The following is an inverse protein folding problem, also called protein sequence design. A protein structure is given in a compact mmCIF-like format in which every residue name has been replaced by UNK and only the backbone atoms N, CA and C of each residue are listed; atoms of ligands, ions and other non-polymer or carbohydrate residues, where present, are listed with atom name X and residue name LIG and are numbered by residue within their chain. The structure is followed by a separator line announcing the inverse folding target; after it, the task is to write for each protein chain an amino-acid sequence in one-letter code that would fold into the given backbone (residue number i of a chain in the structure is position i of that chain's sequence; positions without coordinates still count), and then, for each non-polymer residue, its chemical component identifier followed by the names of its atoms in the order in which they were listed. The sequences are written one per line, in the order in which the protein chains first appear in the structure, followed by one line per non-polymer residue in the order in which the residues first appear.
data_IF_097258683829
#
_entry.id   IF_097258683829
#
_cell.length_a   1.000
_cell.length_b   1.000
_cell.length_c   1.000
_cell.angle_alpha   90.00
_cell.angle_beta   90.00
_cell.angle_gamma   90.00
#
_symmetry.space_group_name_H-M   'P 1'
#
loop_
_entity.id
_entity.type
_entity.pdbx_description
1 polymer ?
#
# COMPACT_ATOMS: atom_id res chain seq x y z
N UNK A 1 -5.81 33.98 66.52
CA UNK A 1 -6.27 34.98 66.01
C UNK A 1 -4.79 35.46 65.61
N UNK A 2 -4.08 35.95 64.34
CA UNK A 2 -4.63 35.91 63.15
C UNK A 2 -3.14 35.80 61.80
N UNK A 3 -2.73 35.08 62.41
CA UNK A 3 -1.23 35.28 60.97
C UNK A 3 -1.28 34.41 59.73
N UNK A 4 -2.07 33.90 59.79
CA UNK A 4 -2.77 32.85 57.91
C UNK A 4 -3.51 33.67 57.06
N UNK A 5 -3.28 35.64 57.18
CA UNK A 5 -4.01 36.77 55.94
C UNK A 5 -2.76 36.77 55.23
N UNK A 6 -1.62 37.39 55.89
CA UNK A 6 -0.36 37.83 55.66
C UNK A 6 -0.05 36.92 54.23
N UNK A 7 0.21 36.09 54.51
CA UNK A 7 1.14 34.94 53.18
C UNK A 7 0.36 35.11 52.25
N UNK A 8 -1.17 35.21 51.90
CA UNK A 8 -1.54 35.08 50.82
C UNK A 8 -1.70 36.65 50.10
N UNK A 9 -1.75 37.52 50.66
CA UNK A 9 -1.54 38.91 50.38
C UNK A 9 -0.39 39.16 49.92
N UNK A 10 0.97 39.22 50.44
CA UNK A 10 2.56 38.70 50.15
C UNK A 10 2.36 37.62 48.94
N UNK A 11 1.75 36.76 48.68
CA UNK A 11 2.25 36.28 47.30
C UNK A 11 1.35 37.06 45.79
N UNK A 12 0.20 37.44 46.73
CA UNK A 12 -0.72 38.07 45.62
C UNK A 12 0.07 39.66 45.01
N UNK A 13 1.12 39.67 45.84
CA UNK A 13 1.84 41.11 45.64
C UNK A 13 3.31 41.07 44.87
N UNK A 14 3.73 40.08 45.33
CA UNK A 14 4.78 39.25 44.20
C UNK A 14 4.29 38.66 43.08
N UNK A 15 2.73 38.24 42.89
CA UNK A 15 2.22 37.69 41.58
C UNK A 15 1.90 39.14 40.59
N UNK A 16 1.56 39.89 41.49
CA UNK A 16 0.92 41.16 40.49
C UNK A 16 2.24 42.43 39.73
N UNK A 17 3.06 42.18 40.36
CA UNK A 17 4.75 42.54 39.96
C UNK A 17 5.08 42.25 38.56
N UNK A 18 5.00 43.06 37.32
CA UNK A 18 4.76 42.33 36.09
C UNK A 18 6.63 42.50 35.33
N UNK A 19 7.49 42.95 36.56
CA UNK A 19 8.49 43.61 36.07
C UNK A 19 9.26 42.28 36.88
N UNK A 20 9.03 41.48 37.50
CA UNK A 20 9.71 40.44 38.41
C UNK A 20 10.20 39.62 37.60
N UNK A 21 9.43 38.79 36.67
CA UNK A 21 9.71 37.89 35.95
C UNK A 21 10.48 38.50 34.70
N UNK A 22 10.39 39.21 34.14
CA UNK A 22 11.52 39.79 33.01
C UNK A 22 13.18 39.78 33.65
N UNK A 23 13.55 40.39 35.19
CA UNK A 23 14.66 40.38 35.90
C UNK A 23 15.23 38.84 36.49
N UNK A 24 13.88 38.24 36.91
CA UNK A 24 14.60 36.54 37.34
C UNK A 24 15.06 36.08 36.10
N UNK A 25 14.56 36.18 35.30
CA UNK A 25 15.00 35.15 33.99
C UNK A 25 16.54 35.51 33.09
N UNK A 26 17.54 34.87 33.32
CA UNK A 26 18.58 35.09 31.97
C UNK A 26 17.75 35.21 31.05
N UNK A 27 18.55 36.47 30.02
CA UNK A 27 18.17 36.46 28.56
C UNK A 27 18.16 35.82 27.61
N UNK A 28 17.26 34.65 27.73
CA UNK A 28 17.39 34.01 26.02
C UNK A 28 18.38 34.26 25.07
N UNK A 29 19.36 32.98 25.06
CA UNK A 29 20.08 33.05 23.85
C UNK A 29 19.19 33.26 22.42
N UNK A 30 19.78 34.20 21.44
CA UNK A 30 19.66 34.39 20.30
C UNK A 30 19.29 33.47 19.70
N UNK A 31 18.75 32.85 18.49
CA UNK A 31 18.47 31.65 17.56
C UNK A 31 19.81 32.03 16.62
N UNK A 32 20.83 30.89 16.73
CA UNK A 32 21.66 31.40 15.78
C UNK A 32 21.06 31.06 14.41
N UNK A 33 21.50 31.36 13.63
CA UNK A 33 20.98 31.31 12.49
C UNK A 33 21.76 29.93 11.53
N UNK A 34 20.55 28.54 11.48
CA UNK A 34 20.81 27.46 10.59
C UNK A 34 21.71 27.93 9.49
N UNK A 35 22.87 26.44 9.39
CA UNK A 35 23.63 26.47 8.43
C UNK A 35 22.75 26.42 6.90
N UNK A 36 23.45 27.01 6.22
CA UNK A 36 23.14 27.21 4.79
C UNK A 36 22.85 25.11 3.97
N UNK A 37 21.58 24.68 3.42
CA UNK A 37 21.47 23.93 3.13
C UNK A 37 22.62 23.60 2.08
N UNK A 38 22.89 22.12 2.01
CA UNK A 38 23.42 21.68 0.67
C UNK A 38 22.30 21.61 -0.58
N UNK A 39 22.54 21.85 -1.58
CA UNK A 39 21.90 22.43 -3.17
C UNK A 39 21.87 20.78 -3.53
N UNK A 40 20.46 20.11 -3.84
CA UNK A 40 20.45 18.89 -4.24
C UNK A 40 20.64 19.21 -5.62
N UNK A 41 21.22 18.19 -6.18
CA UNK A 41 21.47 17.81 -7.66
C UNK A 41 20.34 17.94 -8.16
N UNK A 42 20.66 18.56 -9.87
CA UNK A 42 19.30 18.49 -10.46
C UNK A 42 18.91 16.42 -10.61
N UNK A 43 17.58 16.67 -11.13
CA UNK A 43 16.78 15.14 -11.66
C UNK A 43 17.37 15.00 -12.65
N UNK A 44 17.50 14.02 -13.69
CA UNK A 44 17.98 13.84 -15.37
C UNK A 44 16.35 13.97 -16.03
N UNK A 45 16.78 14.61 -16.66
CA UNK A 45 15.24 15.09 -17.73
C UNK A 45 15.08 13.78 -18.18
N UNK A 46 13.68 13.98 -18.51
CA UNK A 46 12.97 12.34 -19.57
C UNK A 46 13.63 12.91 -20.57
N UNK A 47 14.08 11.26 -21.71
CA UNK A 47 14.28 11.71 -23.06
C UNK A 47 12.92 12.44 -23.75
N UNK A 48 13.42 13.07 -24.99
CA UNK A 48 12.64 13.64 -25.45
C UNK A 48 12.01 12.55 -26.60
N UNK A 49 10.80 13.23 -26.74
CA UNK A 49 9.92 12.15 -27.98
C UNK A 49 10.76 12.32 -29.03
N UNK A 50 11.11 10.65 -30.04
CA UNK A 50 12.29 10.72 -30.69
C UNK A 50 13.87 10.61 -30.65
N UNK A 51 13.81 10.09 -29.31
CA UNK A 51 14.83 10.00 -28.71
C UNK A 51 14.66 8.15 -28.81
N UNK A 52 15.45 7.65 -29.57
CA UNK A 52 16.06 5.88 -29.68
C UNK A 52 16.62 5.73 -27.94
N UNK A 53 16.06 4.94 -27.27
CA UNK A 53 16.71 4.33 -26.77
C UNK A 53 16.48 2.61 -26.51
N UNK A 54 17.90 2.98 -27.45
CA UNK A 54 19.19 1.64 -27.48
C UNK A 54 18.63 0.02 -27.40
N UNK A 55 18.25 -0.06 -25.75
CA UNK A 55 18.04 -1.18 -25.13
C UNK A 55 16.70 -2.07 -25.20
N UNK A 56 15.50 -0.59 -25.27
CA UNK A 56 14.25 -0.95 -24.80
C UNK A 56 13.67 -1.41 -26.29
N UNK A 57 14.53 -0.67 -27.56
CA UNK A 57 14.10 -0.66 -28.89
C UNK A 57 14.77 -2.02 -29.61
N UNK A 58 15.87 -2.54 -29.15
CA UNK A 58 16.47 -3.98 -29.54
C UNK A 58 15.04 -4.94 -28.98
N UNK A 59 14.95 -5.15 -27.42
CA UNK A 59 14.19 -5.75 -27.28
C UNK A 59 12.30 -5.89 -27.97
N UNK A 60 12.17 -4.56 -28.38
CA UNK A 60 10.72 -4.89 -28.98
C UNK A 60 11.09 -5.21 -30.20
N UNK A 61 12.04 -4.79 -30.68
CA UNK A 61 12.24 -5.36 -32.23
C UNK A 61 12.20 -6.95 -31.87
N UNK A 62 12.72 -7.51 -31.01
CA UNK A 62 12.96 -8.99 -31.03
C UNK A 62 11.53 -9.38 -30.86
N UNK A 63 10.96 -8.76 -29.90
CA UNK A 63 9.43 -9.57 -29.78
C UNK A 63 8.36 -9.14 -30.89
N UNK A 64 8.32 -8.34 -30.94
CA UNK A 64 7.61 -7.86 -32.49
C UNK A 64 7.87 -9.13 -33.21
N UNK A 65 9.38 -9.33 -33.87
CA UNK A 65 9.68 -10.35 -34.74
C UNK A 65 9.28 -12.12 -34.34
N UNK A 66 9.29 -12.63 -32.78
CA UNK A 66 8.44 -13.64 -32.29
C UNK A 66 7.17 -13.49 -32.35
N UNK A 67 6.91 -12.38 -32.12
CA UNK A 67 4.87 -12.33 -32.34
C UNK A 67 4.25 -12.51 -33.86
N UNK A 68 5.32 -12.10 -35.16
CA UNK A 68 5.20 -12.14 -36.36
C UNK A 68 5.73 -13.20 -37.34
N UNK A 69 6.29 -14.08 -36.10
CA UNK A 69 6.89 -15.47 -36.54
C UNK A 69 5.66 -16.25 -36.20
N UNK A 70 5.95 -17.09 -37.67
CA UNK A 70 4.64 -18.69 -37.69
C UNK A 70 4.92 -19.79 -36.47
N UNK A 71 3.79 -19.93 -35.56
CA UNK A 71 3.94 -20.32 -34.54
C UNK A 71 4.57 -22.11 -35.13
N UNK A 72 5.44 -22.80 -34.57
CA UNK A 72 5.78 -23.79 -34.66
C UNK A 72 4.61 -25.28 -35.02
N UNK A 73 4.99 -26.14 -35.77
CA UNK A 73 3.35 -27.03 -35.95
C UNK A 73 3.58 -27.55 -34.61
N UNK A 74 2.41 -28.82 -34.13
CA UNK A 74 2.10 -29.43 -33.34
C UNK A 74 2.40 -30.28 -33.21
N UNK A 75 3.30 -30.43 -31.95
CA UNK A 75 4.18 -32.39 -32.25
C UNK A 75 3.23 -33.86 -31.89
N UNK A 76 3.44 -34.36 -33.28
CA UNK A 76 2.73 -35.40 -33.22
C UNK A 76 2.52 -36.09 -32.33
N UNK A 77 0.87 -35.95 -31.93
CA UNK A 77 0.80 -37.50 -31.07
C UNK A 77 1.07 -38.82 -31.33
N UNK A 78 1.60 -39.81 -30.52
CA UNK A 78 1.70 -40.91 -30.87
C UNK A 78 0.21 -41.75 -31.03
N UNK A 79 -0.35 -42.16 -31.63
CA UNK A 79 -1.38 -42.83 -32.44
C UNK A 79 -1.30 -44.07 -31.56
N UNK A 80 -2.29 -43.75 -30.48
CA UNK A 80 -2.87 -44.94 -29.68
C UNK A 80 -3.53 -46.02 -30.17
N UNK A 81 -3.52 -47.29 -30.01
CA UNK A 81 -3.86 -48.42 -30.95
C UNK A 81 -5.29 -48.04 -30.14
N UNK A 82 -6.38 -48.70 -30.89
CA UNK A 82 -7.85 -48.27 -31.14
C UNK A 82 -8.21 -49.72 -30.29
N UNK A 83 -9.25 -49.00 -28.89
CA UNK A 83 -10.01 -50.11 -28.17
C UNK A 83 -11.16 -50.20 -28.73
N UNK A 84 -11.65 -51.42 -29.07
CA UNK A 84 -12.50 -52.12 -30.07
C UNK A 84 -13.72 -51.33 -29.08
N UNK A 85 -15.05 -51.47 -30.11
CA UNK A 85 -16.44 -50.52 -29.88
C UNK A 85 -17.13 -51.68 -28.78
N UNK A 86 -17.65 -50.73 -27.94
CA UNK A 86 -19.19 -51.14 -27.19
C UNK A 86 -19.52 -49.79 -26.74
N UNK A 87 -20.89 -49.68 -27.58
CA UNK A 87 -22.01 -48.78 -27.31
C UNK A 87 -21.97 -47.56 -26.59
N UNK A 88 -22.88 -46.86 -27.61
CA UNK A 88 -23.02 -45.28 -26.86
C UNK A 88 -24.01 -45.05 -25.34
N UNK A 89 -23.53 -44.15 -24.72
CA UNK A 89 -24.02 -43.00 -24.22
C UNK A 89 -23.36 -41.79 -23.19
N UNK A 90 -23.48 -40.66 -23.27
CA UNK A 90 -22.97 -39.77 -22.98
C UNK A 90 -21.45 -39.13 -23.29
N UNK A 91 -21.85 -38.16 -23.86
CA UNK A 91 -20.46 -36.83 -24.65
C UNK A 91 -20.99 -35.89 -22.87
N UNK A 92 -19.87 -35.97 -22.28
CA UNK A 92 -19.29 -35.20 -20.77
C UNK A 92 -17.77 -34.83 -21.48
N UNK A 93 -17.61 -33.48 -22.25
CA UNK A 93 -16.40 -33.49 -22.27
C UNK A 93 -15.57 -33.42 -21.12
N UNK A 94 -14.42 -34.50 -21.01
CA UNK A 94 -13.40 -34.48 -20.00
C UNK A 94 -12.34 -33.15 -20.33
N UNK A 95 -12.42 -32.65 -19.23
CA UNK A 95 -11.85 -31.11 -18.92
C UNK A 95 -10.42 -32.07 -18.58
N UNK A 96 -9.42 -31.47 -19.52
CA UNK A 96 -8.03 -31.86 -18.91
C UNK A 96 -7.96 -31.73 -17.04
N UNK A 97 -7.75 -32.77 -16.33
CA UNK A 97 -7.86 -32.55 -14.89
C UNK A 97 -6.41 -31.45 -14.74
N UNK A 98 -6.71 -30.13 -14.06
CA UNK A 98 -6.06 -28.86 -14.12
C UNK A 98 -4.89 -29.54 -13.11
N UNK A 99 -3.68 -29.40 -13.42
CA UNK A 99 -2.64 -30.37 -12.13
C UNK A 99 -2.91 -28.88 -11.14
N UNK A 100 -3.56 -29.35 -10.17
CA UNK A 100 -3.73 -28.46 -8.92
C UNK A 100 -2.38 -27.97 -8.52
N UNK A 101 -2.21 -26.62 -8.54
CA UNK A 101 -0.67 -26.29 -7.69
C UNK A 101 -0.47 -26.67 -6.19
N UNK A 102 0.03 -27.73 -6.07
CA UNK A 102 0.31 -28.43 -4.68
C UNK A 102 0.98 -27.37 -3.82
N UNK A 103 0.36 -25.85 -3.91
CA UNK A 103 1.11 -24.70 -2.73
C UNK A 103 -0.09 -24.66 -1.70
N UNK A 104 0.72 -24.17 -0.39
CA UNK A 104 0.34 -23.60 1.17
C UNK A 104 -0.63 -23.14 0.61
N UNK A 105 -2.17 -23.47 1.41
CA UNK A 105 -3.26 -22.73 0.85
C UNK A 105 -3.02 -21.27 1.07
N UNK A 106 -3.80 -20.44 0.25
CA UNK A 106 -3.60 -18.76 0.92
C UNK A 106 -3.81 -18.63 2.10
N UNK A 107 -3.53 -17.77 2.78
CA UNK A 107 -4.10 -17.42 4.27
C UNK A 107 -5.70 -16.69 4.10
N UNK A 108 -6.56 -16.98 5.04
CA UNK A 108 -7.99 -16.83 4.75
C UNK A 108 -7.89 -15.27 4.73
N UNK A 109 -8.93 -14.26 3.93
CA UNK A 109 -9.15 -13.10 4.36
C UNK A 109 -9.61 -12.33 5.66
N UNK A 110 -9.20 -11.34 6.16
CA UNK A 110 -8.91 -10.90 7.00
C UNK A 110 -10.02 -10.19 7.23
N UNK A 111 -11.62 -10.20 8.08
CA UNK A 111 -12.52 -9.51 8.54
C UNK A 111 -12.35 -8.14 9.35
N UNK A 112 -12.26 -6.65 9.00
CA UNK A 112 -11.75 -5.56 9.18
C UNK A 112 -13.31 -4.41 9.50
N UNK A 113 -13.62 -4.46 10.52
CA UNK A 113 -14.87 -3.51 11.06
C UNK A 113 -14.34 -1.91 10.67
N UNK A 114 -14.69 -1.51 9.06
CA UNK A 114 -14.25 -0.38 8.66
C UNK A 114 -15.52 0.78 9.31
N UNK A 115 -16.81 0.54 9.60
CA UNK A 115 -17.90 1.39 11.15
C UNK A 115 -18.48 0.44 11.48
N UNK A 116 -19.02 0.76 12.94
CA UNK A 116 -19.94 -0.06 13.66
C UNK A 116 -20.78 -0.42 12.78
N UNK A 117 -20.87 -2.15 12.44
CA UNK A 117 -21.74 -2.64 11.88
C UNK A 117 -21.13 -2.93 10.13
N UNK A 118 -20.26 -2.53 9.64
CA UNK A 118 -19.74 -3.09 8.61
C UNK A 118 -18.42 -3.60 8.62
N UNK A 119 -18.52 -5.07 8.22
CA UNK A 119 -17.75 -5.59 7.93
C UNK A 119 -17.12 -5.88 6.58
N UNK A 120 -15.56 -5.92 6.27
CA UNK A 120 -14.85 -5.98 4.68
C UNK A 120 -14.10 -7.29 4.84
N UNK A 121 -14.17 -8.03 4.26
CA UNK A 121 -13.42 -9.18 4.24
C UNK A 121 -11.91 -8.66 3.21
N UNK A 122 -10.97 -8.27 4.01
CA UNK A 122 -9.62 -7.87 2.95
C UNK A 122 -8.97 -8.75 3.29
N UNK A 123 -8.37 -9.30 1.83
CA UNK A 123 -7.39 -10.24 1.63
C UNK A 123 -5.97 -9.92 2.27
N UNK A 124 -5.52 -11.41 2.84
CA UNK A 124 -4.02 -11.22 3.80
C UNK A 124 -3.01 -10.15 3.03
N UNK A 125 -2.83 -9.88 1.96
CA UNK A 125 -1.93 -9.62 1.24
C UNK A 125 -2.42 -8.08 1.04
N UNK A 126 -3.36 -7.39 0.99
CA UNK A 126 -3.83 -6.36 1.28
C UNK A 126 -3.56 -5.60 2.88
N UNK A 127 -3.32 -6.43 3.53
CA UNK A 127 -3.21 -6.01 4.67
C UNK A 127 -2.15 -5.97 4.98
N UNK A 128 -0.98 -6.62 4.68
CA UNK A 128 0.54 -6.72 5.42
C UNK A 128 1.12 -6.60 4.20
N UNK A 129 0.74 -6.52 2.72
CA UNK A 129 2.28 -6.29 1.71
C UNK A 129 1.89 -4.96 0.94
N UNK A 130 0.68 -4.62 0.64
CA UNK A 130 0.34 -3.39 -0.44
C UNK A 130 -0.09 -2.60 0.50
N UNK A 131 -0.68 -2.82 1.98
CA UNK A 131 -1.54 -1.78 2.69
C UNK A 131 -2.46 -0.99 2.43
N UNK A 132 -2.73 -1.62 1.34
CA UNK A 132 -4.09 -0.50 0.87
C UNK A 132 -4.97 -1.47 0.23
N UNK A 133 -6.48 -1.50 0.54
CA UNK A 133 -7.47 -2.04 0.14
C UNK A 133 -8.74 -1.14 -0.38
N UNK A 134 -8.99 -1.15 -1.45
CA UNK A 134 -10.31 0.16 -1.79
C UNK A 134 -12.05 -0.86 -2.23
N UNK A 135 -12.38 -1.47 -0.84
CA UNK A 135 -13.83 -2.54 -1.40
C UNK A 135 -14.37 -1.89 -1.54
N UNK A 136 -15.56 -1.98 -2.27
CA UNK A 136 -16.70 -2.17 -2.79
C UNK A 136 -18.27 -2.90 -1.58
N UNK A 137 -18.64 -1.89 -1.19
CA UNK A 137 -19.88 -2.46 0.02
C UNK A 137 -21.06 -2.15 -0.52
N UNK A 138 -22.21 -2.52 -0.61
CA UNK A 138 -23.66 -1.96 -0.22
C UNK A 138 -23.40 -0.45 0.44
N UNK A 139 -22.76 -0.18 1.23
CA UNK A 139 -22.60 0.90 1.22
C UNK A 139 -21.85 1.60 0.58
N UNK A 140 -21.52 1.84 -0.31
CA UNK A 140 -20.75 2.53 -1.01
C UNK A 140 -18.73 1.78 -0.77
N UNK A 141 -18.43 2.81 -1.80
CA UNK A 141 -16.44 2.39 -1.92
C UNK A 141 -15.86 3.03 -0.54
N UNK A 142 -14.79 2.46 -0.24
CA UNK A 142 -13.86 3.00 0.68
C UNK A 142 -13.00 2.63 0.33
N UNK A 143 -11.80 3.70 0.89
CA UNK A 143 -10.13 3.15 0.72
C UNK A 143 -9.71 3.14 2.53
N UNK A 144 -8.87 1.80 2.44
CA UNK A 144 -8.22 1.15 3.28
C UNK A 144 -6.97 1.55 3.39
N UNK A 145 -6.78 1.66 4.37
CA UNK A 145 -5.04 2.03 4.77
C UNK A 145 -4.42 1.18 6.02
N UNK A 146 -3.17 0.33 6.22
CA UNK A 146 -3.17 -0.40 7.02
C UNK A 146 -1.57 -0.29 7.10
N UNK A 147 -1.20 -0.21 8.80
CA UNK A 147 0.35 -0.31 9.21
C UNK A 147 0.86 -1.52 8.28
N UNK A 148 2.44 -1.40 8.83
CA UNK A 148 2.92 -2.37 9.38
C UNK A 148 2.40 -3.63 9.65
N UNK A 149 1.76 -3.18 10.89
CA UNK A 149 1.49 -4.60 11.75
C UNK A 149 -0.18 -4.94 11.05
N UNK A 150 -0.39 -4.54 10.25
CA UNK A 150 -1.61 -4.76 10.03
C UNK A 150 -3.10 -4.24 10.34
N UNK A 151 -2.67 -3.27 11.34
CA UNK A 151 -3.70 -2.44 11.96
C UNK A 151 -4.75 -1.30 11.04
N UNK A 152 -5.65 -1.66 10.83
CA UNK A 152 -6.52 -0.34 10.01
C UNK A 152 -5.69 1.32 10.52
N UNK A 153 -5.58 1.95 9.96
CA UNK A 153 -4.58 3.29 10.42
C UNK A 153 -5.67 4.59 9.45
N UNK A 154 -6.20 4.02 8.47
CA UNK A 154 -6.99 4.91 7.21
C UNK A 154 -8.07 4.31 6.96
N UNK A 155 -9.44 4.95 6.98
CA UNK A 155 -10.64 4.51 6.39
C UNK A 155 -11.08 5.91 5.76
N UNK A 156 -11.72 5.87 4.30
CA UNK A 156 -12.56 7.15 3.79
C UNK A 156 -13.60 6.25 3.08
N UNK A 157 -15.36 6.93 3.27
CA UNK A 157 -15.85 6.56 2.36
C UNK A 157 -15.39 7.30 1.08
N UNK A 158 -15.87 6.93 -0.53
CA UNK A 158 -16.21 7.61 -1.76
C UNK A 158 -17.40 7.43 -2.02
N UNK A 159 -18.25 8.55 -1.82
CA UNK A 159 -19.75 8.89 -2.17
C UNK A 159 -19.19 8.35 -3.82
#
# INVERSE_FOLDING_TARGET
MSEKIDIIDAINELLGDPGYWDEALPPHPRPEKPPPTPAIPPQPRPPKVGTMIQRSDHVNKRKQAMLMAVPPPPPKRPRGRAPETSSANDAAPETPALLMPAGPLPPPPIPVQVEPGVIVDVPHFAVHVSRRYKPRTAQGRWILRFSRTGQLTYRRRLE
#
